data_IF_913702326503
#
_entry.id   IF_913702326503
#
_cell.length_a   1.000
_cell.length_b   1.000
_cell.length_c   1.000
_cell.angle_alpha   90.00
_cell.angle_beta   90.00
_cell.angle_gamma   90.00
#
_symmetry.space_group_name_H-M   'P 1'
#
loop_
_entity.id
_entity.type
_entity.pdbx_description
1 polymer ?
#
# COMPACT_ATOMS: atom_id res chain seq x y z
N UNK A 1 -46.35 5.32 -27.79
CA UNK A 1 -45.99 4.11 -26.49
C UNK A 1 -44.39 4.33 -26.70
N UNK A 2 -43.48 4.23 -28.23
CA UNK A 2 -42.21 3.81 -28.02
C UNK A 2 -41.38 4.76 -27.25
N UNK A 3 -41.95 6.26 -27.40
CA UNK A 3 -40.88 7.45 -26.90
C UNK A 3 -40.82 7.28 -25.33
N UNK A 4 -41.63 6.26 -24.31
CA UNK A 4 -41.67 6.35 -22.85
C UNK A 4 -40.35 5.08 -22.63
N UNK A 5 -40.61 4.16 -23.06
CA UNK A 5 -39.77 2.89 -23.73
C UNK A 5 -38.20 3.09 -23.69
N UNK A 6 -38.07 4.28 -24.78
CA UNK A 6 -36.63 4.67 -24.98
C UNK A 6 -36.20 5.77 -23.49
N UNK A 7 -36.70 6.48 -23.23
CA UNK A 7 -36.55 6.94 -22.02
C UNK A 7 -35.90 6.51 -20.58
N UNK A 8 -36.84 5.29 -20.51
CA UNK A 8 -36.88 4.17 -18.98
C UNK A 8 -35.80 3.36 -19.28
N UNK A 9 -35.07 3.17 -20.87
CA UNK A 9 -34.28 2.64 -20.56
C UNK A 9 -32.81 3.48 -21.19
N UNK A 10 -32.79 3.94 -21.26
CA UNK A 10 -31.84 5.23 -21.18
C UNK A 10 -31.32 5.43 -19.45
N UNK A 11 -32.78 5.92 -18.72
CA UNK A 11 -32.48 5.48 -17.56
C UNK A 11 -31.92 4.88 -16.80
N UNK A 12 -31.95 3.31 -17.10
CA UNK A 12 -31.86 2.10 -16.79
C UNK A 12 -30.34 2.29 -17.00
N UNK A 13 -29.47 2.44 -18.22
CA UNK A 13 -28.37 2.43 -18.24
C UNK A 13 -27.29 3.62 -17.72
N UNK A 14 -28.21 4.98 -17.48
CA UNK A 14 -27.32 5.81 -16.68
C UNK A 14 -27.21 5.73 -15.46
N UNK A 15 -28.45 4.88 -14.44
CA UNK A 15 -28.27 4.86 -13.26
C UNK A 15 -27.45 2.87 -13.43
N UNK A 16 -27.08 2.04 -14.04
CA UNK A 16 -26.21 0.93 -13.53
C UNK A 16 -25.17 1.80 -14.31
N UNK A 17 -24.20 2.40 -14.90
CA UNK A 17 -23.18 2.51 -15.12
C UNK A 17 -22.93 4.06 -13.83
N UNK A 18 -23.39 4.69 -12.42
CA UNK A 18 -23.16 4.82 -11.93
C UNK A 18 -22.77 4.09 -10.82
N UNK A 19 -23.37 3.22 -10.57
CA UNK A 19 -23.51 2.07 -9.56
C UNK A 19 -22.30 0.96 -9.47
N UNK A 20 -21.21 1.34 -10.37
CA UNK A 20 -20.12 0.62 -10.12
C UNK A 20 -18.89 1.79 -9.90
N UNK A 21 -18.16 2.12 -8.84
CA UNK A 21 -17.17 2.63 -8.77
C UNK A 21 -16.09 1.81 -7.47
N UNK A 22 -16.54 0.56 -7.23
CA UNK A 22 -15.44 -0.56 -6.67
C UNK A 22 -15.53 -2.22 -6.76
N UNK A 23 -15.62 -2.49 -7.92
CA UNK A 23 -15.36 -3.81 -8.46
C UNK A 23 -14.54 -4.00 -9.40
N UNK A 24 -13.05 -3.02 -9.54
CA UNK A 24 -11.96 -2.95 -10.15
C UNK A 24 -11.05 -3.39 -8.76
N UNK A 25 -11.09 -3.74 -8.15
CA UNK A 25 -10.01 -4.48 -6.78
C UNK A 25 -9.39 -5.60 -8.06
N UNK A 26 -8.71 -5.34 -8.49
CA UNK A 26 -7.40 -6.25 -9.29
C UNK A 26 -7.11 -7.07 -7.86
N UNK A 27 -7.43 -8.24 -7.60
CA UNK A 27 -6.70 -9.22 -6.37
C UNK A 27 -5.00 -8.61 -5.89
N UNK A 28 -4.14 -8.14 -6.85
CA UNK A 28 -3.64 -7.39 -6.86
C UNK A 28 -3.04 -6.21 -6.64
N UNK A 29 -4.31 -5.23 -5.73
CA UNK A 29 -4.18 -3.99 -5.13
C UNK A 29 -4.24 -4.90 -3.67
N UNK A 30 -3.23 -5.32 -3.33
CA UNK A 30 -2.91 -5.24 -1.68
C UNK A 30 -2.62 -4.09 -1.45
N UNK A 31 -3.07 -3.73 -0.26
CA UNK A 31 -2.66 -2.22 0.37
C UNK A 31 -1.75 -2.41 1.27
N UNK A 32 -0.63 -1.56 0.31
CA UNK A 32 0.67 -1.46 1.02
C UNK A 32 0.85 -1.49 2.42
N UNK A 33 1.82 -1.95 3.60
CA UNK A 33 1.97 -1.67 4.47
C UNK A 33 2.08 -0.35 4.67
N UNK A 34 1.25 0.46 5.48
CA UNK A 34 1.42 1.78 6.07
C UNK A 34 2.98 2.56 6.00
N UNK A 35 4.10 1.91 6.75
CA UNK A 35 5.33 1.85 7.07
C UNK A 35 6.27 2.13 4.98
N UNK A 36 5.64 0.88 4.25
CA UNK A 36 6.14 1.03 3.18
C UNK A 36 5.48 2.26 2.10
N UNK A 37 4.53 2.61 2.26
CA UNK A 37 4.03 3.85 1.64
C UNK A 37 5.02 5.20 2.27
N UNK A 38 4.89 5.61 3.28
CA UNK A 38 5.51 6.33 3.60
C UNK A 38 7.43 6.08 3.91
N UNK A 39 7.53 4.81 3.61
CA UNK A 39 8.70 5.17 2.78
C UNK A 39 9.04 5.23 1.79
N UNK A 40 8.56 5.19 0.43
CA UNK A 40 7.98 5.35 -0.50
C UNK A 40 7.87 6.97 -0.80
N UNK A 41 6.88 7.57 0.25
CA UNK A 41 6.85 9.07 0.09
C UNK A 41 7.93 9.71 0.59
N UNK A 42 8.79 9.37 1.22
CA UNK A 42 9.89 9.81 1.70
C UNK A 42 11.23 9.88 0.61
N UNK A 43 11.45 8.54 -0.02
CA UNK A 43 11.92 8.36 -1.27
C UNK A 43 12.24 9.82 -2.54
N UNK A 44 11.00 9.41 -2.73
CA UNK A 44 9.93 10.55 -3.74
C UNK A 44 10.89 11.95 -3.58
N UNK A 45 10.73 12.49 -1.92
CA UNK A 45 11.36 13.61 -1.73
C UNK A 45 12.86 13.86 -1.75
N UNK A 46 13.85 12.21 -1.95
CA UNK A 46 15.04 12.93 -1.64
C UNK A 46 15.62 12.99 -2.79
N UNK A 47 16.58 14.37 -2.82
CA UNK A 47 17.68 14.43 -4.20
C UNK A 47 18.35 13.02 -5.01
N UNK A 48 18.42 13.07 -6.13
CA UNK A 48 19.05 11.60 -6.95
C UNK A 48 19.58 11.03 -6.64
N UNK A 49 20.89 11.59 -5.80
CA UNK A 49 22.25 11.38 -5.23
C UNK A 49 22.17 10.42 -4.03
N UNK A 50 21.16 10.76 -3.36
CA UNK A 50 20.52 10.40 -1.83
C UNK A 50 19.62 9.11 -2.28
N UNK A 51 19.11 9.56 -3.25
CA UNK A 51 18.01 8.41 -3.89
C UNK A 51 18.80 6.90 -3.23
N UNK A 52 17.72 5.67 -3.01
CA UNK A 52 18.08 4.43 -2.90
C UNK A 52 18.29 4.02 -4.52
N UNK A 53 18.95 3.22 -4.89
CA UNK A 53 19.70 2.72 -6.37
C UNK A 53 18.58 1.75 -6.69
N UNK A 54 17.67 1.29 -5.94
CA UNK A 54 16.89 0.42 -6.63
C UNK A 54 15.00 1.18 -7.09
N UNK A 55 15.00 2.52 -6.17
CA UNK A 55 13.58 3.21 -7.03
C UNK A 55 14.84 4.37 -8.20
N UNK A 56 15.67 4.42 -8.34
CA UNK A 56 16.18 4.88 -9.69
C UNK A 56 15.59 4.05 -11.24
N UNK A 57 15.79 2.83 -10.92
CA UNK A 57 14.91 2.11 -12.23
C UNK A 57 13.81 1.91 -12.01
N UNK A 58 12.57 2.07 -12.89
CA UNK A 58 11.51 2.03 -12.72
C UNK A 58 10.95 0.29 -12.85
N UNK A 59 11.83 -0.38 -13.69
CA UNK A 59 11.35 -1.79 -13.28
C UNK A 59 11.83 -2.16 -12.52
N UNK A 60 12.89 -1.69 -11.81
CA UNK A 60 13.04 -2.68 -10.79
C UNK A 60 12.15 -2.23 -9.74
N UNK A 61 11.61 -1.05 -9.57
CA UNK A 61 10.77 -0.72 -8.53
C UNK A 61 9.69 -1.38 -8.60
N UNK A 62 9.34 -1.84 -9.42
CA UNK A 62 7.92 -2.30 -10.12
C UNK A 62 8.00 -3.78 -9.69
N UNK A 63 9.22 -4.61 -9.57
CA UNK A 63 10.05 -5.83 -9.25
C UNK A 63 9.52 -5.88 -7.79
N UNK A 64 10.17 -4.93 -6.94
CA UNK A 64 10.12 -4.48 -5.84
C UNK A 64 8.53 -4.70 -4.53
N UNK A 65 7.73 -4.10 -5.67
CA UNK A 65 6.07 -4.01 -5.14
C UNK A 65 5.59 -5.62 -4.88
N UNK A 66 6.64 -6.20 -6.14
CA UNK A 66 5.90 -7.56 -5.85
C UNK A 66 6.06 -8.75 -4.83
N UNK A 67 5.51 -9.82 -4.58
CA UNK A 67 5.82 -10.95 -3.47
C UNK A 67 7.48 -11.26 -3.71
N UNK A 68 8.38 -11.50 -2.65
CA UNK A 68 9.64 -11.91 -2.77
C UNK A 68 10.21 -12.90 -2.96
N UNK A 69 9.08 -13.42 -2.32
CA UNK A 69 8.94 -15.13 -2.50
C UNK A 69 8.62 -16.08 -3.63
N UNK A 70 9.01 -16.83 -4.01
CA UNK A 70 8.63 -18.02 -5.34
C UNK A 70 7.08 -18.35 -4.64
N UNK A 71 6.95 -18.68 -3.50
CA UNK A 71 5.47 -19.58 -3.03
C UNK A 71 4.88 -18.46 -2.46
N UNK A 72 2.78 -19.08 -2.90
CA UNK A 72 2.19 -18.19 -2.47
C UNK A 72 1.64 -17.79 -0.83
N UNK A 73 2.26 -17.77 0.00
CA UNK A 73 2.59 -17.91 1.03
C UNK A 73 3.45 -16.61 2.26
N UNK A 74 3.72 -15.84 1.21
CA UNK A 74 4.41 -14.62 1.50
C UNK A 74 3.23 -13.99 1.70
N UNK A 75 2.42 -13.81 2.77
CA UNK A 75 1.09 -12.81 2.29
C UNK A 75 2.02 -11.35 2.97
N UNK A 76 1.52 -10.28 2.73
CA UNK A 76 2.12 -8.96 3.14
C UNK A 76 1.75 -8.65 4.34
N UNK A 77 2.88 -8.91 5.28
CA UNK A 77 2.41 -8.51 6.95
C UNK A 77 1.49 -7.05 7.08
N UNK A 78 0.41 -7.08 7.41
CA UNK A 78 -0.79 -5.99 7.65
C UNK A 78 -0.44 -5.63 8.58
N UNK A 79 -0.64 -6.42 9.98
CA UNK A 79 0.05 -6.09 11.83
C UNK A 79 0.75 -6.94 11.87
N UNK A 80 2.06 -5.66 11.62
CA UNK A 80 3.75 -6.45 12.49
C UNK A 80 2.96 -6.42 14.38
N UNK A 81 3.74 -7.35 14.79
CA UNK A 81 4.00 -7.17 16.52
C UNK A 81 4.81 -6.61 17.01
N UNK A 82 5.59 -6.16 16.14
CA UNK A 82 6.09 -4.91 16.71
C UNK A 82 5.82 -3.76 16.79
N UNK A 83 5.22 -3.35 16.21
CA UNK A 83 4.24 -1.85 16.30
C UNK A 83 3.31 -2.32 17.39
N UNK A 84 2.89 -3.45 18.04
CA UNK A 84 2.15 -3.03 18.85
C UNK A 84 3.01 -2.97 20.14
N UNK A 85 4.20 -2.98 20.11
CA UNK A 85 5.44 -2.64 21.27
C UNK A 85 5.44 -0.96 21.49
N UNK A 86 5.08 -0.98 22.78
CA UNK A 86 5.50 0.72 23.12
C UNK A 86 7.31 0.91 22.91
N UNK A 87 7.04 2.23 21.93
CA UNK A 87 8.76 2.79 22.01
C UNK A 87 9.15 3.31 23.20
N UNK A 88 8.38 3.70 24.08
CA UNK A 88 9.15 4.00 25.94
C UNK A 88 9.54 2.60 26.44
N UNK A 89 8.76 1.04 26.13
CA UNK A 89 9.01 0.14 26.59
C UNK A 89 10.33 -0.39 26.04
N UNK A 90 10.53 -0.28 24.87
CA UNK A 90 11.92 -0.69 23.89
C UNK A 90 12.89 0.31 24.62
N UNK A 91 13.05 1.42 24.80
CA UNK A 91 14.36 2.87 25.25
C UNK A 91 14.33 2.25 26.52
N UNK A 92 13.38 1.91 28.00
CA UNK A 92 13.80 1.43 29.37
C UNK A 92 14.50 -0.02 28.58
N UNK A 93 13.84 -0.85 28.07
CA UNK A 93 15.11 -1.93 28.32
C UNK A 93 16.76 -2.57 27.27
N UNK A 94 16.61 -1.30 26.20
CA UNK A 94 18.00 -0.85 25.92
C UNK A 94 18.84 0.32 26.94
N UNK A 95 17.83 0.85 27.59
CA UNK A 95 18.73 1.92 28.52
C UNK A 95 19.48 0.96 29.87
N UNK A 96 18.21 -0.34 30.49
CA UNK A 96 18.35 -0.85 31.45
C UNK A 96 19.68 -1.78 30.76
N UNK A 97 19.95 -2.69 29.72
CA UNK A 97 21.26 -2.88 29.19
C UNK A 97 22.07 -2.43 29.09
N UNK A 98 22.49 -1.28 29.06
CA UNK A 98 23.52 0.03 29.03
C UNK A 98 23.97 -0.07 27.35
N UNK A 99 22.90 0.02 26.41
CA UNK A 99 22.87 0.33 24.96
C UNK A 99 22.70 1.61 24.52
N UNK A 100 21.99 2.27 25.55
CA UNK A 100 21.42 4.00 25.85
C UNK A 100 21.93 4.94 26.27
N UNK A 101 23.38 5.73 26.05
CA UNK A 101 23.19 6.71 27.27
C UNK A 101 22.52 7.62 27.47
N UNK A 102 22.30 8.19 28.45
CA UNK A 102 21.25 9.13 29.57
C UNK A 102 21.52 10.06 28.53
#
# INVERSE_FOLDING_TARGET
>A
MLTNCTNIILFIMVTTCAAMPILFLNPGTMLAHPAVIINAEMEDNLPYELRNNFYKNPSIAAGLAKESWFIDKEMQVIDREADKIPKEKIYNVLHNAGLVRR
#
